data_IF_365030227312
#
_entry.id   IF_365030227312
#
_cell.length_a   1.000
_cell.length_b   1.000
_cell.length_c   1.000
_cell.angle_alpha   90.00
_cell.angle_beta   90.00
_cell.angle_gamma   90.00
#
_symmetry.space_group_name_H-M   'P 1'
#
loop_
_entity.id
_entity.type
_entity.pdbx_description
1 polymer ?
#
# COMPACT_ATOMS: atom_id res chain seq x y z
N UNK A 1 23.33 27.16 8.71
CA UNK A 1 22.67 27.02 9.95
C UNK A 1 21.87 28.68 10.46
N UNK A 2 21.11 29.08 10.03
CA UNK A 2 20.45 30.84 9.94
C UNK A 2 19.68 30.74 10.67
N UNK A 3 20.04 31.49 11.69
CA UNK A 3 19.27 31.49 12.91
C UNK A 3 18.16 32.76 13.00
N UNK A 4 18.20 33.67 11.84
CA UNK A 4 17.14 34.50 11.40
C UNK A 4 16.92 34.68 10.25
N UNK A 5 15.43 34.18 10.40
CA UNK A 5 14.20 34.50 9.10
C UNK A 5 14.52 35.75 7.69
N UNK A 6 14.58 36.41 8.60
CA UNK A 6 14.81 37.90 7.92
C UNK A 6 15.93 38.24 7.20
N UNK A 7 17.26 37.45 7.70
CA UNK A 7 18.15 37.12 6.46
C UNK A 7 18.51 36.09 5.42
N UNK A 8 17.64 35.62 5.24
CA UNK A 8 17.86 34.23 4.36
C UNK A 8 16.90 35.43 2.91
N UNK A 9 15.45 35.87 3.35
CA UNK A 9 14.40 36.42 2.63
C UNK A 9 15.08 37.73 2.04
N UNK A 10 16.20 38.33 2.35
CA UNK A 10 17.68 39.58 1.87
C UNK A 10 18.26 38.61 0.81
N UNK A 11 18.96 37.37 0.59
CA UNK A 11 19.92 37.08 -0.10
C UNK A 11 19.04 36.63 -1.25
N UNK A 12 17.52 35.92 -1.21
CA UNK A 12 16.90 35.71 -2.32
C UNK A 12 16.12 36.58 -3.52
N UNK A 13 15.87 37.90 -2.58
CA UNK A 13 15.50 38.85 -3.51
C UNK A 13 15.62 39.99 -3.60
N UNK A 14 16.68 40.87 -4.07
CA UNK A 14 17.51 42.16 -4.03
C UNK A 14 16.95 43.16 -4.97
N UNK A 15 14.95 42.92 -4.79
CA UNK A 15 14.46 44.15 -5.47
C UNK A 15 13.79 45.80 -4.37
N UNK A 16 14.18 46.65 -3.93
CA UNK A 16 13.53 47.34 -3.62
C UNK A 16 12.06 48.61 -3.56
N UNK A 17 11.61 47.76 -4.56
CA UNK A 17 10.38 49.00 -4.95
C UNK A 17 9.54 47.84 -5.35
N UNK A 18 8.29 47.15 -4.69
CA UNK A 18 7.47 46.81 -4.93
C UNK A 18 6.20 46.56 -3.38
N UNK A 19 4.83 47.35 -4.27
CA UNK A 19 4.28 47.47 -2.81
C UNK A 19 3.63 46.45 -1.45
N UNK A 20 4.27 46.84 -0.43
CA UNK A 20 4.48 45.27 0.01
C UNK A 20 4.17 44.53 1.04
N UNK A 21 2.38 44.63 0.72
CA UNK A 21 1.45 43.87 1.85
C UNK A 21 0.80 42.99 0.73
N UNK A 22 0.93 42.80 -0.38
CA UNK A 22 0.04 41.49 -0.68
C UNK A 22 1.11 40.31 -1.26
N UNK A 23 2.21 40.61 -1.98
CA UNK A 23 3.36 39.77 -2.43
C UNK A 23 4.17 39.03 -1.76
N UNK A 24 4.22 39.88 -1.03
CA UNK A 24 5.34 39.20 0.61
C UNK A 24 4.62 38.31 1.64
N UNK A 25 3.00 38.36 1.69
CA UNK A 25 2.11 37.47 2.67
C UNK A 25 1.78 36.19 1.84
N UNK A 26 1.92 36.56 -0.10
CA UNK A 26 1.80 35.26 -0.53
C UNK A 26 3.06 34.37 -0.21
N UNK A 27 4.19 34.85 -0.96
CA UNK A 27 5.36 34.41 -0.56
C UNK A 27 5.56 33.69 0.78
N UNK A 28 5.34 34.76 1.32
CA UNK A 28 5.51 33.65 3.03
C UNK A 28 4.46 32.83 3.34
N UNK A 29 3.23 32.69 2.93
CA UNK A 29 2.83 31.51 2.93
C UNK A 29 3.03 30.48 1.98
N UNK A 30 3.61 30.55 0.30
CA UNK A 30 4.20 29.34 -0.14
C UNK A 30 5.47 28.60 0.86
N UNK A 31 6.10 29.60 1.43
CA UNK A 31 7.66 29.50 1.65
C UNK A 31 7.44 28.82 3.20
N UNK A 32 5.80 29.34 4.00
CA UNK A 32 5.69 28.01 5.29
C UNK A 32 5.15 26.97 4.84
N UNK A 33 3.98 26.97 3.77
CA UNK A 33 3.77 25.64 2.93
C UNK A 33 5.07 24.33 2.96
N UNK A 34 6.11 24.93 2.00
CA UNK A 34 7.02 24.15 1.42
C UNK A 34 7.72 23.86 2.84
N UNK A 35 8.40 24.75 3.93
CA UNK A 35 9.04 24.68 4.98
C UNK A 35 8.09 23.26 5.52
N UNK A 36 6.97 23.31 6.14
CA UNK A 36 5.95 22.04 6.48
C UNK A 36 5.92 20.76 5.69
N UNK A 37 6.08 21.14 4.52
CA UNK A 37 5.98 19.80 3.88
C UNK A 37 7.56 18.93 4.01
N UNK A 38 9.00 20.04 3.76
CA UNK A 38 10.32 19.20 3.98
C UNK A 38 10.02 18.70 5.42
N UNK A 39 9.43 19.66 6.96
CA UNK A 39 9.37 18.68 8.00
C UNK A 39 8.59 17.89 8.41
N UNK A 40 7.52 17.63 7.71
CA UNK A 40 7.01 16.39 7.85
C UNK A 40 7.33 15.39 6.84
N UNK A 41 8.51 15.22 5.63
CA UNK A 41 8.82 14.43 4.60
C UNK A 41 10.55 14.24 5.87
N UNK A 42 10.97 14.88 6.62
CA UNK A 42 11.95 14.91 7.30
C UNK A 42 11.47 13.72 8.21
N UNK A 43 10.60 13.87 9.20
CA UNK A 43 9.57 13.82 10.42
C UNK A 43 9.20 11.59 9.67
N UNK A 44 8.94 11.63 8.05
CA UNK A 44 8.68 10.71 7.91
C UNK A 44 9.48 9.47 7.60
N UNK A 45 11.03 10.61 7.16
CA UNK A 45 12.15 9.75 7.08
C UNK A 45 12.36 9.21 8.36
N UNK A 46 12.53 9.90 9.43
CA UNK A 46 12.84 9.92 10.86
C UNK A 46 12.16 8.47 11.66
N UNK A 47 11.17 8.34 11.53
CA UNK A 47 10.05 7.02 11.60
C UNK A 47 10.45 5.78 10.64
N UNK A 48 10.88 5.78 9.60
CA UNK A 48 11.40 4.63 8.94
C UNK A 48 12.66 4.53 9.29
N UNK A 49 13.55 4.94 10.16
CA UNK A 49 14.71 4.99 10.12
C UNK A 49 14.83 4.00 11.63
N UNK A 50 13.93 4.56 12.77
CA UNK A 50 13.37 4.38 14.22
C UNK A 50 12.73 2.96 13.64
N UNK A 51 12.16 2.30 12.47
CA UNK A 51 11.10 1.14 12.54
C UNK A 51 12.52 0.46 11.72
N UNK A 52 13.10 0.94 10.79
CA UNK A 52 14.40 0.11 10.43
C UNK A 52 15.54 -0.38 11.97
N UNK A 53 15.60 0.72 12.87
CA UNK A 53 16.37 0.32 14.13
C UNK A 53 15.90 -0.67 14.52
N UNK A 54 14.59 -0.52 15.31
CA UNK A 54 13.78 -1.74 15.85
C UNK A 54 13.77 -3.05 15.35
N UNK A 55 13.63 -2.96 14.17
CA UNK A 55 14.07 -4.56 13.05
C UNK A 55 15.36 -4.78 13.78
N UNK A 56 16.37 -3.94 13.63
CA UNK A 56 17.54 -4.52 13.77
C UNK A 56 17.79 -4.83 14.79
N UNK A 57 17.31 -4.02 15.83
CA UNK A 57 17.93 -4.57 17.67
C UNK A 57 16.64 -5.96 17.58
N UNK A 58 15.47 -6.32 16.77
CA UNK A 58 14.84 -7.34 17.26
C UNK A 58 15.60 -8.46 16.71
N UNK A 59 16.02 -8.09 15.33
CA UNK A 59 17.33 -9.55 14.50
C UNK A 59 18.87 -9.83 15.33
N UNK A 60 19.23 -8.38 15.84
CA UNK A 60 20.17 -8.39 17.00
C UNK A 60 19.78 -9.39 18.13
N UNK A 61 18.83 -9.17 18.86
CA UNK A 61 18.08 -10.17 20.04
C UNK A 61 18.11 -11.60 19.78
N UNK A 62 17.35 -11.69 18.21
CA UNK A 62 17.24 -13.32 18.14
C UNK A 62 18.66 -13.99 17.45
N UNK A 63 19.83 -13.09 17.18
CA UNK A 63 21.06 -13.74 16.98
C UNK A 63 21.72 -13.66 18.39
N UNK A 64 21.54 -13.11 19.43
CA UNK A 64 22.08 -13.49 20.67
C UNK A 64 21.19 -14.67 21.23
N UNK A 65 20.16 -14.67 21.54
CA UNK A 65 19.46 -15.82 21.94
C UNK A 65 20.03 -17.46 20.91
N UNK A 66 20.15 -17.50 19.60
CA UNK A 66 20.98 -18.24 18.44
C UNK A 66 21.85 -18.97 19.26
N UNK A 67 22.77 -17.29 19.67
CA UNK A 67 24.14 -17.94 20.17
C UNK A 67 23.83 -18.99 21.59
N UNK A 68 23.57 -18.00 22.52
CA UNK A 68 23.13 -18.91 23.70
C UNK A 68 22.90 -20.16 23.55
N UNK A 69 21.80 -20.53 22.83
CA UNK A 69 21.76 -21.87 22.47
C UNK A 69 22.43 -22.41 21.75
N UNK A 70 22.95 -22.15 21.32
CA UNK A 70 24.67 -22.89 20.45
C UNK A 70 25.66 -23.26 21.61
N UNK A 71 25.77 -22.24 22.10
CA UNK A 71 26.88 -22.44 23.37
C UNK A 71 26.48 -23.73 24.48
N UNK A 72 25.23 -23.15 24.97
CA UNK A 72 24.58 -24.67 25.42
C UNK A 72 24.51 -25.70 24.91
N UNK A 73 24.11 -25.90 23.37
CA UNK A 73 24.81 -27.01 22.50
C UNK A 73 25.82 -28.02 23.01
N UNK A 74 26.55 -27.22 22.39
CA UNK A 74 28.43 -27.10 22.95
C UNK A 74 28.34 -27.66 23.85
N UNK A 75 27.82 -27.40 24.77
CA UNK A 75 28.12 -28.37 26.37
C UNK A 75 27.06 -29.69 26.40
N UNK A 76 26.28 -29.74 26.06
CA UNK A 76 25.51 -31.07 25.92
C UNK A 76 26.28 -31.93 25.09
N UNK A 77 26.45 -31.43 23.65
CA UNK A 77 27.18 -32.35 23.02
C UNK A 77 28.64 -32.98 23.15
N UNK A 78 29.28 -32.87 24.41
CA UNK A 78 29.87 -33.62 25.21
C UNK A 78 29.88 -34.62 26.13
N UNK A 79 28.07 -35.09 25.85
CA UNK A 79 27.62 -36.34 26.53
C UNK A 79 27.62 -37.23 25.49
N UNK A 80 28.12 -39.04 25.81
CA UNK A 80 28.03 -39.39 25.23
C UNK A 80 27.14 -40.28 24.54
N UNK A 81 26.00 -39.55 24.23
CA UNK A 81 24.69 -40.03 23.57
C UNK A 81 24.45 -39.70 22.55
N UNK A 82 24.82 -40.58 21.58
CA UNK A 82 24.60 -40.25 20.03
C UNK A 82 23.63 -39.98 19.57
N UNK A 83 22.22 -39.88 20.12
CA UNK A 83 20.70 -39.60 19.60
C UNK A 83 20.68 -37.88 20.19
N UNK A 84 21.07 -37.29 21.02
CA UNK A 84 21.17 -35.97 21.65
C UNK A 84 22.42 -35.29 20.73
N UNK A 85 23.34 -36.14 20.34
CA UNK A 85 24.34 -35.66 19.11
C UNK A 85 23.59 -35.31 17.54
N UNK A 86 22.49 -36.25 17.20
CA UNK A 86 22.32 -36.55 16.22
C UNK A 86 21.27 -35.01 16.24
N UNK A 87 20.02 -35.12 17.12
CA UNK A 87 19.29 -34.28 17.35
C UNK A 87 19.93 -32.44 17.69
N UNK A 88 21.14 -32.61 18.09
CA UNK A 88 21.89 -31.07 18.26
C UNK A 88 22.61 -30.81 16.86
N UNK A 89 23.12 -31.65 16.11
CA UNK A 89 23.60 -31.81 14.96
C UNK A 89 22.43 -31.26 14.04
N UNK A 90 21.17 -31.39 13.85
CA UNK A 90 20.40 -31.27 13.31
C UNK A 90 19.41 -29.66 13.06
N UNK A 91 19.66 -29.61 14.91
CA UNK A 91 18.88 -28.32 15.57
C UNK A 91 19.98 -27.25 15.22
N UNK A 92 21.47 -27.31 15.18
CA UNK A 92 22.66 -26.19 14.99
C UNK A 92 22.68 -26.17 13.19
N UNK A 93 22.23 -27.11 12.48
CA UNK A 93 21.95 -26.95 11.21
C UNK A 93 20.57 -25.91 10.71
N UNK A 94 19.42 -26.03 11.64
CA UNK A 94 18.37 -25.04 11.65
C UNK A 94 19.11 -24.02 12.12
N UNK A 95 19.43 -23.83 13.43
CA UNK A 95 20.05 -22.20 13.48
C UNK A 95 21.19 -21.55 12.88
N UNK A 96 21.94 -22.63 11.98
CA UNK A 96 23.24 -21.83 11.13
C UNK A 96 22.89 -21.57 10.11
N UNK A 97 21.27 -20.92 9.77
CA UNK A 97 20.91 -20.53 8.35
C UNK A 97 20.27 -21.29 7.37
N UNK A 98 20.43 -22.05 7.45
CA UNK A 98 19.98 -23.33 5.88
C UNK A 98 18.84 -23.53 5.77
N UNK A 99 18.35 -23.45 7.09
CA UNK A 99 16.89 -23.98 7.36
C UNK A 99 16.05 -22.77 7.26
N UNK A 100 16.69 -21.07 8.09
CA UNK A 100 16.33 -19.40 7.42
C UNK A 100 16.59 -19.25 6.31
N UNK A 101 17.42 -19.75 5.60
CA UNK A 101 17.93 -19.38 4.03
C UNK A 101 16.62 -19.96 3.29
N UNK A 102 16.38 -21.10 3.45
CA UNK A 102 15.43 -21.88 2.35
C UNK A 102 13.83 -21.33 3.35
N UNK A 103 13.56 -21.25 4.13
CA UNK A 103 12.24 -20.65 4.09
C UNK A 103 12.45 -19.35 3.82
N UNK A 104 13.46 -18.35 3.65
CA UNK A 104 12.87 -16.85 3.74
C UNK A 104 13.17 -17.25 1.76
N UNK A 105 14.31 -17.86 1.13
CA UNK A 105 13.59 -18.40 -0.35
C UNK A 105 12.45 -18.68 -0.79
N UNK A 106 11.84 -19.88 0.06
CA UNK A 106 10.61 -20.29 -0.24
C UNK A 106 9.69 -19.28 0.01
N UNK A 107 9.79 -18.24 0.60
CA UNK A 107 8.72 -16.72 1.03
C UNK A 107 8.93 -16.17 -0.15
N UNK A 108 10.21 -15.78 -0.64
CA UNK A 108 10.62 -15.19 -2.01
C UNK A 108 10.16 -15.64 -3.46
N UNK A 109 9.62 -16.90 -3.48
CA UNK A 109 9.35 -17.17 -4.53
C UNK A 109 8.56 -18.05 -4.82
N UNK A 110 7.38 -17.33 -4.06
CA UNK A 110 6.03 -17.58 -4.06
C UNK A 110 5.28 -16.90 -5.08
N UNK A 111 4.30 -16.86 -5.94
CA UNK A 111 3.58 -16.37 -6.80
C UNK A 111 2.67 -15.16 -5.97
N UNK A 112 2.60 -13.84 -6.35
CA UNK A 112 1.89 -13.21 -6.02
C UNK A 112 0.51 -12.61 -6.87
N UNK A 113 -0.22 -12.29 -6.53
CA UNK A 113 -1.29 -11.66 -6.62
C UNK A 113 -2.08 -10.29 -5.95
N UNK A 114 -2.73 -9.60 -6.96
CA UNK A 114 -3.37 -8.66 -6.05
C UNK A 114 -4.32 -8.40 -6.13
N UNK A 115 -5.58 -8.33 -5.49
CA UNK A 115 -6.84 -7.86 -5.60
C UNK A 115 -7.09 -6.56 -5.12
N UNK A 116 -8.09 -5.78 -6.47
CA UNK A 116 -8.29 -4.52 -6.01
C UNK A 116 -9.98 -4.32 -6.19
N UNK A 117 -10.14 -3.41 -6.07
CA UNK A 117 -11.55 -2.93 -5.64
C UNK A 117 -11.91 -1.48 -6.11
N UNK A 118 -12.51 -1.53 -6.71
CA UNK A 118 -12.91 -0.34 -7.42
C UNK A 118 -14.26 0.11 -7.20
N UNK A 119 -14.72 1.96 -6.87
CA UNK A 119 -15.70 2.34 -6.78
C UNK A 119 -16.05 2.55 -5.74
N UNK A 120 -16.07 1.80 -5.01
CA UNK A 120 -15.91 1.86 -2.67
C UNK A 120 -16.13 3.29 -2.25
N UNK A 121 -16.18 3.11 -1.51
CA UNK A 121 -16.93 2.24 -0.42
C UNK A 121 -18.30 2.09 -0.08
N UNK A 122 -18.76 1.12 -0.31
CA UNK A 122 -19.91 0.68 -0.05
C UNK A 122 -20.71 0.53 0.88
N UNK A 123 -21.58 0.77 1.70
CA UNK A 123 -21.89 1.07 3.35
C UNK A 123 -22.04 -0.56 3.91
N UNK A 124 -22.52 -1.00 3.26
CA UNK A 124 -23.00 -2.62 3.27
C UNK A 124 -21.77 -3.42 3.36
N UNK A 125 -21.31 -3.55 1.63
CA UNK A 125 -20.67 -4.68 1.19
C UNK A 125 -18.65 -4.63 1.28
N UNK A 126 -18.64 -3.79 1.26
CA UNK A 126 -16.91 -2.70 2.00
C UNK A 126 -16.77 -3.83 2.85
N UNK A 127 -17.43 -3.22 4.22
CA UNK A 127 -17.22 -3.83 5.29
C UNK A 127 -17.14 -5.29 5.89
N UNK A 128 -18.29 -6.18 4.87
CA UNK A 128 -17.93 -7.56 4.86
C UNK A 128 -17.06 -7.78 4.39
N UNK A 129 -16.61 -7.36 3.08
CA UNK A 129 -15.22 -7.54 2.71
C UNK A 129 -14.15 -7.75 3.32
N UNK A 130 -13.97 -6.16 4.27
CA UNK A 130 -12.89 -6.08 5.03
C UNK A 130 -13.09 -7.31 6.47
N UNK A 131 -13.96 -7.77 6.31
CA UNK A 131 -13.79 -8.80 7.73
C UNK A 131 -13.67 -9.49 7.32
N UNK A 132 -14.27 -10.29 6.21
CA UNK A 132 -13.18 -11.36 5.55
C UNK A 132 -11.67 -11.56 4.95
N UNK A 133 -10.93 -10.54 4.71
CA UNK A 133 -10.06 -10.06 4.15
C UNK A 133 -8.84 -10.11 5.83
N UNK A 134 -9.84 -9.62 6.83
CA UNK A 134 -8.65 -9.47 7.99
C UNK A 134 -9.25 -10.79 8.51
N UNK A 135 -10.07 -11.51 8.51
CA UNK A 135 -9.90 -13.26 8.78
C UNK A 135 -8.91 -13.49 8.49
N UNK A 136 -8.77 -13.46 7.24
CA UNK A 136 -7.54 -14.42 6.57
C UNK A 136 -6.18 -13.80 6.40
N UNK A 137 -6.00 -12.45 7.19
CA UNK A 137 -4.79 -11.91 7.18
C UNK A 137 -4.34 -11.01 5.78
N UNK A 138 -5.25 -11.07 5.07
CA UNK A 138 -4.94 -10.83 3.58
C UNK A 138 -5.57 -9.18 3.16
N UNK A 139 -4.36 -8.44 2.63
CA UNK A 139 -4.31 -6.83 2.68
C UNK A 139 -4.93 -6.60 0.86
N UNK A 140 -5.66 -6.05 0.69
CA UNK A 140 -6.03 -5.36 -0.64
C UNK A 140 -5.81 -3.98 -1.48
N UNK A 141 -6.18 -3.66 -2.38
CA UNK A 141 -5.77 -2.18 -3.02
C UNK A 141 -7.14 -1.59 -3.28
N UNK A 142 -7.72 -0.58 -2.77
CA UNK A 142 -9.37 0.01 -3.30
C UNK A 142 -8.80 1.55 -3.79
N UNK A 143 -9.20 1.37 -4.83
CA UNK A 143 -9.57 2.48 -5.68
C UNK A 143 -11.24 3.32 -5.61
N UNK A 144 -10.56 4.39 -4.88
CA UNK A 144 -12.18 5.02 -4.40
C UNK A 144 -12.83 6.28 -4.83
N UNK A 145 -13.89 6.30 -5.00
CA UNK A 145 -14.77 7.70 -5.61
C UNK A 145 -14.54 8.69 -4.44
N UNK A 146 -14.61 9.70 -4.86
CA UNK A 146 -14.55 10.53 -3.38
C UNK A 146 -16.15 10.89 -3.26
N UNK A 147 -17.06 10.92 -4.07
CA UNK A 147 -18.42 10.89 -3.89
C UNK A 147 -18.73 9.86 -3.28
N UNK A 148 -18.15 8.54 -3.07
CA UNK A 148 -18.99 7.07 -2.40
C UNK A 148 -18.25 7.30 -0.79
N UNK A 149 -17.10 7.99 -0.45
CA UNK A 149 -16.32 8.27 0.46
C UNK A 149 -17.56 9.11 1.75
N UNK A 150 -18.26 10.28 1.00
CA UNK A 150 -19.03 10.88 1.90
C UNK A 150 -19.81 9.82 2.46
N UNK A 151 -20.20 10.27 4.20
CA UNK A 151 -20.85 9.15 5.02
C UNK A 151 -20.10 7.85 4.66
N UNK A 152 -19.11 7.76 4.27
CA UNK A 152 -18.44 5.87 4.72
C UNK A 152 -16.90 6.58 5.06
N UNK A 153 -17.07 7.90 5.94
CA UNK A 153 -15.17 7.72 6.63
C UNK A 153 -14.97 6.73 7.38
N UNK A 154 -15.38 6.70 7.92
CA UNK A 154 -15.18 5.10 8.71
C UNK A 154 -15.08 3.53 7.97
N UNK A 155 -15.27 3.64 7.21
CA UNK A 155 -14.64 2.20 6.41
C UNK A 155 -13.36 2.93 5.92
N UNK A 156 -13.10 3.73 5.02
CA UNK A 156 -11.88 4.32 4.45
C UNK A 156 -11.01 4.78 5.56
N UNK A 157 -11.58 5.41 7.35
CA UNK A 157 -10.06 5.06 8.48
C UNK A 157 -10.49 3.56 8.61
N UNK A 158 -10.57 2.73 8.54
CA UNK A 158 -10.95 1.06 8.57
C UNK A 158 -10.04 0.59 7.67
N UNK A 159 -9.99 0.89 6.18
CA UNK A 159 -9.03 0.44 5.13
C UNK A 159 -7.60 0.85 5.46
N UNK A 160 -7.11 1.61 6.04
CA UNK A 160 -6.25 2.64 6.39
C UNK A 160 -5.39 2.25 7.54
N UNK A 161 -6.16 1.56 8.54
CA UNK A 161 -5.54 1.09 9.86
C UNK A 161 -5.30 -0.55 9.41
N UNK A 162 -6.04 -0.81 8.36
CA UNK A 162 -6.11 -2.36 8.54
C UNK A 162 -4.90 -2.45 7.76
N UNK A 163 -4.24 -1.62 6.91
CA UNK A 163 -3.35 -2.20 5.67
C UNK A 163 -3.37 -2.23 4.45
N UNK A 164 -4.62 -1.74 4.23
CA UNK A 164 -5.22 -1.88 2.84
C UNK A 164 -4.59 -0.86 2.13
N UNK A 165 -4.06 -0.88 0.60
CA UNK A 165 -3.78 0.75 0.25
C UNK A 165 -5.04 1.24 -0.83
N UNK A 166 -5.32 2.26 -0.09
CA UNK A 166 -5.75 2.99 -0.83
C UNK A 166 -5.65 4.06 -2.20
N UNK A 167 -6.37 4.08 -3.03
CA UNK A 167 -5.83 4.70 -4.40
C UNK A 167 -6.98 5.71 -4.66
N UNK A 168 -6.92 6.31 -5.36
CA UNK A 168 -7.52 7.70 -6.18
C UNK A 168 -8.53 6.92 -7.70
N UNK A 169 -10.20 7.07 -7.70
CA UNK A 169 -10.95 6.47 -8.72
C UNK A 169 -11.86 7.80 -9.35
N UNK A 170 -10.94 8.67 -9.29
CA UNK A 170 -11.62 10.29 -9.61
C UNK A 170 -12.58 10.54 -8.29
N UNK A 171 -13.29 12.00 -8.71
CA UNK A 171 -14.77 11.91 -7.80
C UNK A 171 -15.74 11.65 -7.93
N UNK A 172 -15.85 11.82 -9.05
CA UNK A 172 -17.71 11.41 -10.07
C UNK A 172 -17.29 10.66 -11.10
N UNK A 173 -16.51 9.11 -10.90
CA UNK A 173 -16.13 8.21 -12.03
C UNK A 173 -15.98 8.63 -13.27
N UNK A 174 -15.59 10.34 -13.49
CA UNK A 174 -15.45 10.31 -14.73
C UNK A 174 -14.42 9.59 -16.15
N UNK A 175 -14.79 9.51 -17.24
CA UNK A 175 -13.74 9.49 -18.33
C UNK A 175 -12.57 9.92 -18.38
N UNK A 176 -11.24 9.98 -18.02
CA UNK A 176 -10.34 11.54 -17.59
C UNK A 176 -10.62 11.83 -19.58
N UNK A 177 -10.17 11.39 -20.23
CA UNK A 177 -9.54 11.66 -21.88
C UNK A 177 -10.77 12.07 -22.32
N UNK A 178 -11.88 12.46 -21.93
CA UNK A 178 -13.42 12.99 -22.59
C UNK A 178 -13.46 14.46 -21.62
N UNK A 179 -12.45 14.52 -21.16
CA UNK A 179 -12.44 16.22 -20.50
C UNK A 179 -11.61 16.93 -20.53
N UNK A 180 -11.62 18.31 -19.73
CA UNK A 180 -10.68 19.56 -20.02
C UNK A 180 -9.67 18.85 -19.13
N UNK A 181 -8.44 18.88 -18.82
CA UNK A 181 -7.25 18.80 -18.02
C UNK A 181 -7.68 19.58 -16.29
N UNK A 182 -8.06 20.65 -16.68
CA UNK A 182 -8.76 21.44 -15.14
C UNK A 182 -9.78 20.85 -15.03
N UNK A 183 -10.82 19.89 -15.42
CA UNK A 183 -11.77 19.34 -14.96
C UNK A 183 -10.97 18.42 -14.47
N UNK A 184 -9.93 17.61 -14.82
CA UNK A 184 -9.53 16.16 -14.50
C UNK A 184 -8.86 16.03 -13.46
N UNK A 185 -8.14 17.17 -13.25
CA UNK A 185 -6.96 17.83 -12.05
C UNK A 185 -8.70 17.71 -10.73
N UNK A 186 -9.30 18.65 -11.17
CA UNK A 186 -10.42 19.19 -9.99
C UNK A 186 -10.92 17.21 -9.50
N UNK A 187 -11.22 16.92 -10.40
CA UNK A 187 -12.18 15.41 -9.93
C UNK A 187 -10.63 14.36 -9.12
N UNK A 188 -9.65 14.47 -9.56
CA UNK A 188 -8.14 14.19 -8.93
C UNK A 188 -8.37 14.46 -7.11
N UNK A 189 -8.18 15.60 -7.12
CA UNK A 189 -7.47 16.32 -6.25
C UNK A 189 -8.83 16.42 -5.09
N UNK A 190 -9.84 16.65 -5.62
CA UNK A 190 -11.47 16.25 -4.97
C UNK A 190 -11.15 15.12 -4.11
N UNK A 191 -11.03 14.38 -4.66
CA UNK A 191 -11.59 12.52 -3.85
C UNK A 191 -9.72 12.42 -3.27
N UNK A 192 -8.54 13.13 -3.43
CA UNK A 192 -6.91 13.26 -2.75
C UNK A 192 -7.71 13.74 -1.87
N UNK A 193 -8.14 14.81 -1.74
CA UNK A 193 -7.90 15.81 -0.40
C UNK A 193 -8.71 14.90 0.76
N UNK A 194 -10.07 14.42 -0.13
CA UNK A 194 -11.07 13.75 1.20
C UNK A 194 -10.01 12.42 1.46
N UNK A 195 -9.30 11.62 0.62
CA UNK A 195 -8.46 10.58 1.59
C UNK A 195 -7.64 11.18 2.30
N UNK A 196 -6.86 12.33 2.21
CA UNK A 196 -6.29 12.80 3.29
C UNK A 196 -6.85 13.43 4.47
N UNK A 197 -7.66 13.91 4.43
CA UNK A 197 -8.30 14.40 5.35
C UNK A 197 -8.46 13.30 6.72
N UNK A 198 -9.22 11.77 5.96
CA UNK A 198 -9.29 10.99 6.84
C UNK A 198 -8.00 10.46 7.49
N UNK A 199 -7.10 9.98 6.25
CA UNK A 199 -6.27 8.95 6.76
C UNK A 199 -4.85 9.67 7.15
N UNK A 200 -4.70 10.93 6.95
CA UNK A 200 -3.39 11.92 7.12
C UNK A 200 -2.59 11.68 6.16
N UNK A 201 -3.00 10.73 5.09
CA UNK A 201 -1.88 10.78 3.77
C UNK A 201 -2.40 10.89 2.38
N UNK A 202 -1.25 11.09 1.94
CA UNK A 202 -2.09 11.56 -0.03
C UNK A 202 -2.16 10.22 -0.67
N UNK A 203 -3.07 9.64 -1.28
CA UNK A 203 -3.31 8.27 -2.30
C UNK A 203 -2.10 9.08 -3.28
N UNK A 204 -0.90 7.65 -3.76
CA UNK A 204 0.51 8.07 -4.62
C UNK A 204 -0.01 6.90 -5.81
N UNK A 205 -1.33 6.35 -5.71
CA UNK A 205 -1.81 5.78 -7.07
C UNK A 205 -3.39 5.93 -7.64
N UNK A 206 -3.31 5.64 -8.37
CA UNK A 206 -4.92 6.00 -9.01
C UNK A 206 -5.27 4.77 -10.00
N UNK A 207 -6.59 4.65 -10.32
CA UNK A 207 -6.82 3.54 -11.36
C UNK A 207 -7.78 4.49 -12.27
N UNK A 208 -7.88 5.55 -13.23
CA UNK A 208 -8.84 6.24 -14.42
C UNK A 208 -9.65 5.24 -14.73
N UNK A 209 -10.88 5.89 -14.27
CA UNK A 209 -12.52 5.49 -14.93
C UNK A 209 -12.36 4.80 -15.82
N UNK A 210 -12.61 3.60 -16.31
CA UNK A 210 -12.53 2.84 -17.74
C UNK A 210 -11.27 2.61 -18.57
N UNK A 211 -10.34 2.37 -17.18
CA UNK A 211 -8.51 2.44 -18.11
C UNK A 211 -8.41 3.76 -19.09
N UNK A 212 -9.32 4.68 -19.12
CA UNK A 212 -9.32 5.60 -19.91
C UNK A 212 -8.38 6.76 -19.10
N UNK A 213 -6.71 6.64 -19.95
CA UNK A 213 -5.62 6.97 -19.39
C UNK A 213 -4.86 7.78 -21.10
N UNK A 214 -4.56 9.25 -20.75
CA UNK A 214 -3.90 9.87 -21.82
C UNK A 214 -2.58 10.43 -21.26
N UNK A 215 -1.56 9.59 -21.95
CA UNK A 215 -0.08 8.93 -21.63
C UNK A 215 0.46 11.17 -21.86
N UNK A 216 -0.09 11.81 -22.81
CA UNK A 216 0.72 13.03 -22.30
C UNK A 216 -0.10 14.11 -21.71
N UNK A 217 -1.35 13.83 -20.72
CA UNK A 217 -1.91 14.73 -20.03
C UNK A 217 -1.29 14.65 -18.54
N UNK A 218 -0.05 15.78 -18.85
CA UNK A 218 0.20 16.37 -17.08
C UNK A 218 -0.98 17.02 -16.58
N UNK A 219 -1.63 16.71 -15.74
CA UNK A 219 -2.46 16.68 -15.16
C UNK A 219 -2.15 17.54 -13.77
N UNK A 220 -1.28 18.07 -13.67
CA UNK A 220 -0.20 18.58 -12.87
C UNK A 220 -0.42 18.32 -11.51
N UNK A 221 -0.21 16.52 -11.20
CA UNK A 221 -0.99 16.03 -9.94
C UNK A 221 0.33 14.60 -10.27
N UNK A 222 1.21 14.54 -9.10
CA UNK A 222 2.01 13.29 -9.35
C UNK A 222 1.05 12.02 -9.09
N UNK A 223 0.98 11.23 -10.37
CA UNK A 223 -0.05 9.81 -9.32
C UNK A 223 0.66 8.95 -10.80
N UNK A 224 0.37 7.22 -10.02
CA UNK A 224 0.99 6.75 -10.32
C UNK A 224 -0.44 5.95 -11.03
N UNK A 225 -0.62 5.73 -12.31
CA UNK A 225 -1.81 5.05 -13.08
C UNK A 225 -1.71 3.21 -12.82
N UNK A 226 -2.58 2.55 -11.82
CA UNK A 226 -2.72 1.52 -11.95
C UNK A 226 -3.65 0.79 -13.08
N UNK A 227 -3.36 -0.43 -13.82
CA UNK A 227 -4.26 -0.86 -14.31
C UNK A 227 -4.90 -2.77 -13.72
N UNK A 228 -5.15 -3.28 -14.86
CA UNK A 228 -5.47 -4.57 -14.44
C UNK A 228 -5.09 -5.60 -15.64
N UNK A 229 -4.95 -6.78 -15.12
CA UNK A 229 -4.43 -7.87 -16.13
C UNK A 229 -5.80 -8.80 -16.36
N UNK A 230 -6.37 -8.71 -15.38
CA UNK A 230 -7.87 -9.90 -15.38
C UNK A 230 -8.93 -8.90 -14.76
N UNK A 231 -10.16 -8.68 -15.84
CA UNK A 231 -11.25 -8.06 -15.69
C UNK A 231 -12.26 -9.44 -15.08
N UNK A 232 -13.05 -9.50 -14.14
CA UNK A 232 -13.65 -10.52 -13.63
C UNK A 232 -15.28 -10.21 -14.07
N UNK A 233 -15.63 -8.72 -14.74
CA UNK A 233 -16.80 -8.07 -15.18
C UNK A 233 -18.06 -8.67 -14.09
N UNK A 234 -17.49 -8.45 -12.83
CA UNK A 234 -18.75 -8.73 -11.45
C UNK A 234 -19.53 -7.75 -11.71
N UNK A 235 -19.49 -6.21 -11.70
CA UNK A 235 -20.38 -5.28 -11.93
C UNK A 235 -21.73 -6.18 -12.88
N UNK A 236 -21.08 -6.86 -14.19
CA UNK A 236 -21.92 -6.83 -15.08
C UNK A 236 -22.92 -8.60 -14.99
N UNK A 237 -22.10 -9.21 -14.56
CA UNK A 237 -22.87 -10.74 -14.31
C UNK A 237 -23.36 -11.02 -12.74
N UNK A 238 -22.51 -10.50 -12.09
CA UNK A 238 -23.27 -10.55 -10.53
C UNK A 238 -23.65 -11.95 -10.50
N UNK A 239 -22.32 -13.09 -10.40
CA UNK A 239 -22.43 -14.15 -10.44
C UNK A 239 -21.03 -14.56 -9.77
N UNK A 240 -21.53 -15.53 -8.83
CA UNK A 240 -19.97 -16.09 -7.79
C UNK A 240 -19.33 -16.57 -8.61
N UNK A 241 -19.87 -17.45 -10.12
CA UNK A 241 -19.26 -18.76 -10.61
C UNK A 241 -18.42 -17.99 -11.78
N UNK A 242 -19.48 -17.23 -12.27
CA UNK A 242 -19.06 -16.36 -13.46
C UNK A 242 -16.89 -15.36 -13.28
N UNK A 243 -17.41 -15.15 -11.87
CA UNK A 243 -16.55 -13.97 -11.59
C UNK A 243 -15.07 -15.16 -11.31
N UNK A 244 -15.43 -16.05 -10.41
CA UNK A 244 -14.45 -16.76 -10.18
C UNK A 244 -13.74 -17.55 -11.30
N UNK A 245 -14.44 -18.05 -12.08
CA UNK A 245 -14.14 -18.79 -13.81
C UNK A 245 -13.30 -17.39 -14.41
N UNK A 246 -13.07 -16.05 -14.14
CA UNK A 246 -12.69 -15.22 -14.92
C UNK A 246 -11.15 -15.04 -14.47
N UNK A 247 -11.74 -14.88 -12.73
CA UNK A 247 -10.52 -14.71 -12.41
C UNK A 247 -9.57 -15.97 -12.08
N UNK A 248 -9.93 -17.05 -12.51
CA UNK A 248 -9.34 -18.13 -12.66
C UNK A 248 -8.33 -18.82 -13.82
N UNK A 249 -9.11 -18.09 -14.85
CA UNK A 249 -8.68 -18.34 -16.02
C UNK A 249 -7.00 -18.37 -16.85
N UNK A 250 -7.13 -16.80 -16.19
CA UNK A 250 -5.69 -15.70 -16.74
C UNK A 250 -4.84 -15.52 -16.07
N UNK A 251 -4.57 -16.32 -14.71
CA UNK A 251 -4.28 -16.03 -13.48
C UNK A 251 -2.41 -16.52 -13.40
N UNK A 252 -1.99 -15.90 -12.96
CA UNK A 252 -0.36 -15.75 -12.92
C UNK A 252 0.74 -14.83 -12.41
N UNK A 253 1.36 -14.98 -11.59
CA UNK A 253 2.47 -14.28 -10.92
C UNK A 253 2.61 -12.93 -11.04
N UNK A 254 2.65 -11.44 -10.48
CA UNK A 254 2.18 -10.26 -10.70
C UNK A 254 0.47 -10.18 -11.49
N UNK A 255 -0.47 -11.37 -11.49
CA UNK A 255 -1.66 -10.47 -11.73
C UNK A 255 -2.60 -9.50 -11.06
N UNK A 256 -2.84 -8.72 -11.40
CA UNK A 256 -3.95 -7.58 -10.56
C UNK A 256 -5.07 -7.59 -11.18
N UNK A 257 -6.25 -8.40 -10.12
CA UNK A 257 -7.68 -8.55 -10.42
C UNK A 257 -8.42 -7.37 -9.97
N UNK A 258 -9.58 -7.05 -11.06
CA UNK A 258 -10.41 -5.83 -11.11
C UNK A 258 -11.31 -6.62 -10.64
N UNK A 259 -12.03 -6.28 -9.42
CA UNK A 259 -13.47 -6.27 -8.84
C UNK A 259 -14.11 -4.98 -8.58
N UNK A 260 -15.38 -5.03 -8.01
CA UNK A 260 -16.36 -3.87 -7.52
C UNK A 260 -16.87 -4.19 -5.81
N UNK A 261 -16.66 -3.18 -4.90
CA UNK A 261 -17.24 -4.19 -3.93
C UNK A 261 -18.20 -3.30 -3.58
N UNK A 262 -19.23 -3.40 -4.37
CA UNK A 262 -20.50 -3.08 -4.07
C UNK A 262 -21.58 -4.06 -4.14
N UNK A 263 -21.27 -5.33 -4.77
CA UNK A 263 -21.97 -6.42 -5.13
C UNK A 263 -21.69 -7.44 -3.62
N UNK A 264 -22.56 -7.92 -2.98
CA UNK A 264 -22.35 -9.34 -2.39
C UNK A 264 -22.03 -10.51 -3.09
N UNK A 265 -21.94 -10.29 -4.37
CA UNK A 265 -21.19 -11.86 -5.20
C UNK A 265 -20.15 -11.55 -5.38
N UNK A 266 -19.64 -10.52 -5.19
CA UNK A 266 -18.09 -9.86 -5.52
C UNK A 266 -17.04 -10.57 -4.14
N UNK A 267 -18.06 -9.77 -2.98
CA UNK A 267 -17.36 -10.22 -1.77
C UNK A 267 -17.23 -11.87 -1.15
N UNK A 268 -18.42 -12.73 -1.86
CA UNK A 268 -17.93 -14.55 -1.47
C UNK A 268 -17.26 -14.75 -2.91
N UNK A 269 -17.00 -14.00 -3.64
CA UNK A 269 -16.46 -14.49 -4.99
C UNK A 269 -14.48 -14.02 -4.60
N UNK A 270 -14.41 -12.89 -4.12
CA UNK A 270 -13.33 -12.29 -3.42
C UNK A 270 -13.04 -13.38 -2.64
N UNK A 271 -13.72 -13.66 -1.56
CA UNK A 271 -12.88 -13.98 -0.44
C UNK A 271 -12.77 -15.63 -0.65
N UNK A 272 -13.49 -16.44 -1.50
CA UNK A 272 -13.29 -17.59 -2.12
C UNK A 272 -12.00 -18.00 -2.88
N UNK A 273 -11.49 -17.11 -3.86
CA UNK A 273 -10.33 -17.07 -4.36
C UNK A 273 -8.93 -16.77 -3.18
N UNK A 274 -9.48 -15.87 -2.61
CA UNK A 274 -8.29 -15.69 -1.50
C UNK A 274 -8.06 -17.19 -0.45
N UNK A 275 -9.21 -17.72 0.02
CA UNK A 275 -9.29 -19.15 0.01
C UNK A 275 -8.36 -19.92 -0.73
N UNK A 276 -8.97 -20.20 -2.10
CA UNK A 276 -8.50 -21.23 -2.64
C UNK A 276 -6.87 -20.86 -3.30
N UNK A 277 -6.46 -19.85 -4.09
CA UNK A 277 -5.46 -19.46 -4.10
C UNK A 277 -4.02 -18.75 -3.02
N UNK A 278 -4.65 -19.14 -2.11
CA UNK A 278 -3.61 -19.12 -0.49
C UNK A 278 -3.28 -20.63 -0.37
N UNK A 279 -4.71 -21.71 0.10
CA UNK A 279 -4.32 -23.31 -0.85
C UNK A 279 -3.05 -23.67 -1.45
N UNK A 280 -3.47 -22.82 -2.74
CA UNK A 280 -2.23 -23.15 -3.57
C UNK A 280 -1.01 -22.79 -3.68
N UNK A 281 -0.47 -21.86 -2.49
CA UNK A 281 0.83 -21.27 -1.98
C UNK A 281 0.91 -20.13 -2.63
N UNK A 282 0.49 -19.00 -3.20
CA UNK A 282 0.21 -18.23 -3.62
C UNK A 282 -0.28 -16.42 -2.74
N UNK A 283 0.94 -15.94 -2.54
CA UNK A 283 0.56 -14.54 -1.91
C UNK A 283 -0.34 -13.57 -2.62
N UNK A 284 -1.52 -13.11 -1.29
CA UNK A 284 -1.86 -11.65 -1.90
C UNK A 284 -0.79 -10.54 -1.06
N UNK A 285 -0.92 -9.60 -2.25
CA UNK A 285 -0.25 -8.31 -1.79
C UNK A 285 -1.05 -7.05 -2.35
N UNK A 286 -0.81 -5.96 -1.86
CA UNK A 286 -0.92 -4.59 -2.60
C UNK A 286 -0.26 -4.10 -3.49
N UNK A 287 -1.12 -3.57 -4.53
CA UNK A 287 -0.61 -3.41 -6.09
C UNK A 287 0.72 -2.53 -5.54
N UNK A 288 1.12 -1.83 -5.12
CA UNK A 288 2.60 -1.25 -4.88
C UNK A 288 3.78 -2.43 -5.18
N UNK A 289 3.43 -3.79 -4.31
CA UNK A 289 4.34 -4.59 -3.86
C UNK A 289 4.52 -5.07 -5.66
N UNK A 290 3.69 -5.10 -5.98
CA UNK A 290 4.25 -5.77 -8.39
C UNK A 290 4.45 -4.98 -8.63
N UNK A 291 4.28 -3.36 -8.66
CA UNK A 291 4.65 -1.85 -9.41
C UNK A 291 6.22 -1.53 -8.93
N UNK A 292 6.16 -2.07 -8.08
CA UNK A 292 7.88 -1.49 -7.41
C UNK A 292 8.47 -2.38 -6.71
N UNK A 293 9.23 -3.15 -7.18
CA UNK A 293 10.02 -4.38 -7.37
C UNK A 293 11.17 -3.89 -5.69
#
# INVERSE_FOLDING_TARGET
MYKDRNQLLFFLFPFPNLQENYLSNVVCTVMDAALSCIESFMEAREQERQQLKKRKRKFESCMICAGILFAAFTVLSRTDNAIIQEAGISAAKIIAGEGMQRLVREDQDRPQIALTFDDGPDEKYTEKLLDGLKERGIKASFFLLGKSIEGNEHIVKRMHREGHLIGNHTYNHVQLDKISETRAREEILKTNNRIYEITGEYPVYMRPPYGAWKKDTEFCVEMIPVFWTIDTLDWKTQNVQDVLQRARKNIKNGSVILMHDEYETTVEAALALVDEFTEQGWEFVTVDRLILP
#
